data_IF_084330233797
#
_entry.id   IF_084330233797
#
_cell.length_a   1.000
_cell.length_b   1.000
_cell.length_c   1.000
_cell.angle_alpha   90.00
_cell.angle_beta   90.00
_cell.angle_gamma   90.00
#
_symmetry.space_group_name_H-M   'P 1'
#
loop_
_entity.id
_entity.type
_entity.pdbx_description
1 polymer ?
#
# COMPACT_ATOMS: atom_id res chain seq x y z
N UNK A 1 30.09 15.80 -55.42
CA UNK A 1 29.23 14.58 -56.44
C UNK A 1 29.62 13.56 -55.17
N UNK A 2 30.90 13.69 -54.09
CA UNK A 2 31.14 12.58 -53.65
C UNK A 2 30.66 12.39 -51.93
N UNK A 3 29.93 13.81 -51.63
CA UNK A 3 29.64 13.58 -50.05
C UNK A 3 27.62 13.84 -49.89
N UNK A 4 27.36 13.37 -51.01
CA UNK A 4 25.93 12.89 -51.14
C UNK A 4 25.67 11.57 -50.50
N UNK A 5 26.29 10.64 -51.45
CA UNK A 5 26.70 9.60 -51.51
C UNK A 5 26.85 8.45 -50.03
N UNK A 6 27.73 9.23 -49.34
CA UNK A 6 28.25 9.59 -47.78
C UNK A 6 27.22 9.19 -46.61
N UNK A 7 26.28 9.85 -47.28
CA UNK A 7 24.70 10.19 -46.37
C UNK A 7 23.70 9.02 -46.28
N UNK A 8 23.89 8.55 -47.41
CA UNK A 8 22.53 7.45 -47.86
C UNK A 8 23.50 6.21 -47.16
N UNK A 9 24.44 5.83 -46.59
CA UNK A 9 24.93 4.38 -45.87
C UNK A 9 24.87 4.23 -44.52
N UNK A 10 24.23 5.99 -43.84
CA UNK A 10 24.29 5.42 -42.27
C UNK A 10 23.29 4.16 -42.08
N UNK A 11 24.09 3.56 -41.25
CA UNK A 11 23.16 1.89 -41.15
C UNK A 11 22.43 2.00 -40.02
N UNK A 12 21.26 0.82 -40.46
CA UNK A 12 19.52 1.17 -40.06
C UNK A 12 19.81 0.89 -38.54
N UNK A 13 21.10 0.56 -37.84
CA UNK A 13 20.86 -0.15 -36.31
C UNK A 13 20.41 1.21 -35.60
N UNK A 14 20.26 2.50 -36.00
CA UNK A 14 20.75 3.98 -35.52
C UNK A 14 18.91 3.62 -35.45
N UNK A 15 18.29 3.95 -36.38
CA UNK A 15 16.94 3.87 -36.40
C UNK A 15 15.99 2.80 -35.60
N UNK A 16 16.79 1.37 -35.95
CA UNK A 16 16.49 0.34 -34.87
C UNK A 16 16.30 0.65 -33.66
N UNK A 17 17.56 1.28 -32.99
CA UNK A 17 17.90 1.78 -31.28
C UNK A 17 16.61 2.68 -31.04
N UNK A 18 16.47 3.82 -31.74
CA UNK A 18 15.35 4.66 -31.60
C UNK A 18 14.10 4.03 -31.40
N UNK A 19 13.73 2.90 -32.26
CA UNK A 19 12.30 2.04 -32.31
C UNK A 19 11.97 1.77 -31.76
N UNK A 20 13.11 0.66 -30.71
CA UNK A 20 12.77 -0.33 -29.69
C UNK A 20 12.84 0.13 -28.32
N UNK A 21 13.66 1.96 -28.07
CA UNK A 21 13.64 2.56 -26.98
C UNK A 21 11.72 2.93 -26.93
N UNK A 22 10.84 3.64 -27.41
CA UNK A 22 9.78 3.94 -27.66
C UNK A 22 8.18 2.96 -27.62
N UNK A 23 9.17 1.42 -27.90
CA UNK A 23 8.45 0.35 -27.70
C UNK A 23 7.49 -0.46 -26.70
N UNK A 24 8.18 -0.23 -25.93
CA UNK A 24 7.60 -0.80 -24.51
C UNK A 24 6.18 0.25 -23.48
N UNK A 25 5.38 0.58 -24.37
CA UNK A 25 4.07 0.79 -23.51
C UNK A 25 3.51 -0.74 -23.13
N UNK A 26 3.73 -0.38 -21.74
CA UNK A 26 2.70 -1.43 -20.72
C UNK A 26 1.49 -1.36 -21.63
N UNK A 27 0.81 -2.79 -21.56
CA UNK A 27 0.03 -3.41 -22.61
C UNK A 27 -1.58 -2.61 -21.20
N UNK A 28 -2.46 -2.36 -21.82
CA UNK A 28 -3.95 -1.79 -21.19
C UNK A 28 -4.34 -2.48 -19.77
N UNK A 29 -4.25 -3.76 -20.23
CA UNK A 29 -4.46 -4.58 -19.27
C UNK A 29 -3.51 -4.25 -17.75
N UNK A 30 -1.97 -4.14 -18.09
CA UNK A 30 -1.32 -4.11 -16.99
C UNK A 30 -1.97 -2.99 -16.33
N UNK A 31 -1.84 -1.80 -17.43
CA UNK A 31 -2.34 -0.20 -16.64
C UNK A 31 -3.22 -0.27 -15.50
N UNK A 32 -4.48 -1.33 -15.89
CA UNK A 32 -5.81 -1.00 -15.39
C UNK A 32 -5.44 -1.50 -14.01
N UNK A 33 -4.86 -3.51 -14.22
CA UNK A 33 -4.76 -3.87 -13.10
C UNK A 33 -3.40 -3.31 -11.61
N UNK A 34 -2.57 -2.31 -12.05
CA UNK A 34 -1.33 -1.91 -11.40
C UNK A 34 -2.23 -0.59 -10.65
N UNK A 35 -3.45 0.11 -11.66
CA UNK A 35 -4.03 1.07 -10.48
C UNK A 35 -5.13 0.41 -9.76
N UNK A 36 -6.27 -0.22 -10.13
CA UNK A 36 -6.78 -1.13 -9.38
C UNK A 36 -6.22 -1.75 -7.77
N UNK A 37 -5.14 -2.27 -8.35
CA UNK A 37 -4.30 -2.52 -6.94
C UNK A 37 -3.68 -1.76 -6.05
N UNK A 38 -3.56 -0.08 -6.54
CA UNK A 38 -3.16 0.86 -5.90
C UNK A 38 -4.32 0.80 -5.14
N UNK A 39 -5.59 1.67 -5.64
CA UNK A 39 -6.79 1.43 -4.86
C UNK A 39 -6.80 0.91 -4.07
N UNK A 40 -7.11 -0.76 -4.38
CA UNK A 40 -7.41 -2.05 -3.48
C UNK A 40 -6.06 -1.53 -2.13
N UNK A 41 -5.12 -1.19 -2.32
CA UNK A 41 -4.48 -0.96 -1.01
C UNK A 41 -4.47 0.20 -0.35
N UNK A 42 -4.72 1.05 -1.21
CA UNK A 42 -5.00 2.40 -0.59
C UNK A 42 -6.30 1.93 0.43
N UNK A 43 -7.59 1.48 0.16
CA UNK A 43 -8.79 1.13 0.97
C UNK A 43 -8.47 -0.31 1.57
N UNK A 44 -7.32 -0.83 1.69
CA UNK A 44 -7.12 -1.85 2.93
C UNK A 44 -5.92 -1.31 3.90
N UNK A 45 -5.41 -0.23 3.33
CA UNK A 45 -4.32 0.08 4.70
C UNK A 45 -5.28 1.09 5.43
N UNK A 46 -6.29 2.17 4.81
CA UNK A 46 -6.90 2.61 6.05
C UNK A 46 -8.11 2.05 6.51
N UNK A 47 -8.82 1.38 6.14
CA UNK A 47 -9.88 -0.29 7.12
C UNK A 47 -8.59 -1.11 7.66
N UNK A 48 -7.85 -1.25 7.24
CA UNK A 48 -6.60 -1.91 8.24
C UNK A 48 -6.61 -1.05 9.72
N UNK A 49 -6.15 0.07 9.13
CA UNK A 49 -5.82 1.06 10.68
C UNK A 49 -7.54 0.97 11.44
N UNK A 50 -8.33 1.42 10.81
CA UNK A 50 -9.66 1.50 11.35
C UNK A 50 -9.92 -0.21 12.31
N UNK A 51 -9.26 -1.47 11.80
CA UNK A 51 -9.24 -2.57 12.58
C UNK A 51 -8.83 -2.62 13.58
N UNK A 52 -7.07 -1.96 13.75
CA UNK A 52 -6.28 -1.99 14.22
C UNK A 52 -7.01 -1.04 15.86
N UNK A 53 -7.76 -0.11 15.32
CA UNK A 53 -7.89 1.05 16.43
C UNK A 53 -9.17 0.06 17.38
N UNK A 54 -9.50 -0.96 17.12
CA UNK A 54 -10.11 -1.76 18.08
C UNK A 54 -9.07 -2.45 19.18
N UNK A 55 -7.82 -2.86 18.80
CA UNK A 55 -6.87 -3.68 19.93
C UNK A 55 -5.70 -2.94 19.34
N UNK A 56 -5.02 -1.67 19.77
CA UNK A 56 -3.53 -0.46 18.70
C UNK A 56 -2.56 -1.13 19.48
N UNK A 57 -2.72 -2.21 20.37
CA UNK A 57 -0.95 -3.19 20.68
C UNK A 57 -0.79 -4.21 19.44
N UNK A 58 0.62 -4.24 19.50
CA UNK A 58 1.20 -5.48 18.17
C UNK A 58 2.28 -6.01 19.44
N UNK A 59 2.22 -7.74 19.67
CA UNK A 59 2.63 -8.26 20.32
C UNK A 59 3.93 -8.46 19.49
N UNK A 60 4.80 -9.42 20.43
CA UNK A 60 5.98 -10.48 19.94
C UNK A 60 6.14 -11.45 20.52
N UNK A 61 5.35 -12.71 20.87
CA UNK A 61 5.19 -13.55 21.81
C UNK A 61 4.42 -14.93 20.78
N UNK A 62 4.17 -15.99 21.67
CA UNK A 62 3.49 -17.28 21.21
C UNK A 62 2.19 -16.77 20.98
N UNK A 63 1.35 -16.08 22.34
CA UNK A 63 0.03 -16.00 22.42
C UNK A 63 -0.39 -14.80 22.08
N UNK A 64 0.16 -13.70 21.62
CA UNK A 64 0.03 -12.55 20.90
C UNK A 64 -1.34 -11.74 21.62
N UNK A 65 -1.51 -11.68 23.51
CA UNK A 65 -2.35 -11.28 23.95
C UNK A 65 -1.72 -10.98 25.20
N UNK A 66 -2.76 -10.79 26.37
CA UNK A 66 -2.59 -11.06 27.57
C UNK A 66 -1.63 -11.30 28.41
N UNK A 67 -0.41 -11.99 28.53
CA UNK A 67 0.40 -12.77 28.88
C UNK A 67 1.71 -12.33 28.29
N UNK A 68 1.66 -11.40 27.19
CA UNK A 68 3.06 -11.12 25.73
C UNK A 68 2.86 -9.42 26.17
N UNK A 69 4.61 -8.81 27.10
CA UNK A 69 4.54 -7.55 26.37
C UNK A 69 4.45 -6.89 25.32
N UNK A 70 3.55 -6.06 24.56
CA UNK A 70 3.38 -4.84 23.76
C UNK A 70 4.69 -4.50 23.06
N UNK A 71 5.35 -5.08 22.40
CA UNK A 71 6.59 -3.92 21.87
C UNK A 71 5.80 -2.85 21.20
N UNK A 72 4.57 -2.70 20.41
CA UNK A 72 3.92 -1.65 20.18
C UNK A 72 2.87 -1.25 20.58
N UNK A 73 2.84 -0.33 21.46
CA UNK A 73 1.37 0.15 21.98
C UNK A 73 0.42 1.40 21.64
N UNK A 74 -0.62 1.96 20.95
CA UNK A 74 -1.01 3.06 20.62
C UNK A 74 -1.83 3.44 21.31
N UNK A 75 -1.74 4.51 22.78
CA UNK A 75 -2.53 5.13 23.51
C UNK A 75 -3.36 6.47 23.74
N UNK A 76 -4.09 6.17 24.97
CA UNK A 76 -4.16 7.33 25.38
C UNK A 76 -4.33 7.64 27.04
N UNK A 77 -3.54 8.37 27.98
CA UNK A 77 -3.12 8.31 29.10
C UNK A 77 -4.24 9.45 29.77
N UNK A 78 -5.50 9.21 30.47
CA UNK A 78 -6.49 10.30 31.02
C UNK A 78 -6.29 10.48 32.42
N UNK A 79 -4.54 10.55 32.68
CA UNK A 79 -3.94 10.96 34.43
C UNK A 79 -4.35 12.54 34.54
N UNK A 80 -4.99 13.46 33.33
CA UNK A 80 -5.04 15.04 33.49
C UNK A 80 -6.35 15.49 33.01
N UNK A 81 -6.26 16.86 33.07
CA UNK A 81 -7.45 17.30 32.59
C UNK A 81 -7.90 17.19 31.22
N UNK A 82 -6.83 17.04 30.28
CA UNK A 82 -7.10 16.63 29.18
C UNK A 82 -6.56 15.15 28.70
N UNK A 83 -6.88 14.20 27.89
CA UNK A 83 -6.46 13.51 27.35
C UNK A 83 -4.96 13.83 26.75
N UNK A 84 -3.72 12.91 26.84
CA UNK A 84 -2.74 12.77 26.11
C UNK A 84 -2.27 11.67 25.29
N UNK A 85 -2.48 11.73 23.67
CA UNK A 85 -1.94 10.48 23.38
C UNK A 85 -0.68 9.95 23.13
N UNK A 86 -0.08 8.80 23.10
CA UNK A 86 1.06 8.47 23.37
C UNK A 86 1.90 7.27 22.23
N UNK A 87 2.21 7.13 21.87
CA UNK A 87 3.23 5.79 21.38
C UNK A 87 4.21 4.82 22.15
N UNK A 88 4.10 4.02 22.50
CA UNK A 88 4.81 3.10 23.64
C UNK A 88 5.57 1.94 22.15
N UNK A 89 7.05 1.96 22.20
CA UNK A 89 7.61 1.14 21.36
C UNK A 89 8.58 0.57 22.35
N UNK A 90 8.71 -0.45 22.13
CA UNK A 90 9.84 -1.54 23.04
C UNK A 90 9.83 -0.82 24.48
N UNK A 91 8.94 -0.27 25.27
CA UNK A 91 9.33 0.21 26.64
C UNK A 91 9.22 1.91 26.91
N UNK A 92 9.45 2.51 25.54
CA UNK A 92 10.18 3.92 25.21
C UNK A 92 8.60 4.14 25.03
N UNK A 93 8.01 5.09 25.92
CA UNK A 93 6.71 6.22 25.51
C UNK A 93 7.18 7.38 24.99
N UNK A 94 6.55 7.70 23.65
CA UNK A 94 6.65 8.98 22.59
C UNK A 94 5.49 9.57 22.76
N UNK A 95 5.40 10.51 23.56
CA UNK A 95 4.19 11.60 23.72
C UNK A 95 3.18 12.15 21.61
N UNK A 96 2.31 11.89 21.38
CA UNK A 96 2.02 12.01 19.80
C UNK A 96 0.48 12.20 20.20
N UNK A 97 0.21 13.49 20.81
CA UNK A 97 -0.98 13.81 20.84
C UNK A 97 -1.21 14.77 19.96
N UNK A 98 -2.64 14.38 19.37
CA UNK A 98 -3.58 15.02 18.28
C UNK A 98 -3.04 14.59 16.86
N UNK A 99 -1.92 13.33 17.06
CA UNK A 99 -1.81 12.46 15.76
C UNK A 99 -2.02 11.37 15.93
N UNK A 100 -1.81 10.59 16.55
CA UNK A 100 -2.00 9.28 17.16
C UNK A 100 -2.74 9.17 18.92
N UNK A 101 -3.01 7.79 19.16
CA UNK A 101 -3.61 8.04 20.08
C UNK A 101 -4.86 8.80 20.94
N UNK A 102 -4.88 10.39 21.07
CA UNK A 102 -5.73 11.00 20.76
C UNK A 102 -5.45 12.37 19.53
N UNK A 103 -7.21 12.28 18.77
CA UNK A 103 -6.56 12.97 17.41
C UNK A 103 -8.54 14.14 18.33
N UNK A 104 -8.24 15.25 16.92
CA UNK A 104 -9.36 15.82 16.85
C UNK A 104 -10.70 15.09 15.58
N UNK A 105 -11.73 14.63 16.31
CA UNK A 105 -13.32 14.59 15.17
C UNK A 105 -14.47 15.82 15.09
N UNK A 106 -14.81 16.08 14.50
CA UNK A 106 -15.77 16.78 14.52
C UNK A 106 -15.79 17.84 15.32
N UNK A 107 -14.39 18.62 15.73
CA UNK A 107 -14.12 19.50 16.85
C UNK A 107 -13.99 19.27 18.51
N UNK A 108 -14.11 17.58 18.74
CA UNK A 108 -13.95 17.62 19.34
C UNK A 108 -12.36 16.57 19.75
N UNK A 109 -11.79 16.21 21.18
CA UNK A 109 -10.80 15.24 21.26
C UNK A 109 -11.47 13.77 21.34
N UNK A 110 -10.98 12.91 20.51
CA UNK A 110 -11.35 11.46 20.38
C UNK A 110 -9.84 10.76 20.56
N UNK A 111 -10.18 9.93 21.60
CA UNK A 111 -9.45 8.68 22.07
C UNK A 111 -9.49 7.76 21.10
N UNK A 112 -8.40 7.47 20.42
CA UNK A 112 -8.41 6.39 19.10
C UNK A 112 -6.74 6.55 18.49
N UNK A 113 -6.36 5.48 18.44
CA UNK A 113 -5.28 5.15 17.75
C UNK A 113 -4.74 5.88 16.50
N UNK A 114 -5.59 5.66 15.37
CA UNK A 114 -5.81 6.81 13.92
C UNK A 114 -6.66 7.67 13.90
N UNK A 115 -6.23 8.93 13.68
CA UNK A 115 -7.56 9.44 13.33
C UNK A 115 -8.17 9.72 12.44
N UNK A 116 -9.18 10.25 12.58
CA UNK A 116 -10.92 9.91 11.27
C UNK A 116 -10.16 9.89 10.42
N UNK A 117 -9.59 10.93 9.88
CA UNK A 117 -8.60 11.25 7.68
C UNK A 117 -8.15 9.88 7.50
N UNK A 118 -7.26 9.32 8.44
CA UNK A 118 -6.68 8.00 8.27
C UNK A 118 -7.29 6.65 8.30
N UNK A 119 -8.55 6.38 8.57
CA UNK A 119 -9.65 5.58 8.46
C UNK A 119 -10.94 5.51 7.33
N UNK A 120 -11.10 4.12 7.08
CA UNK A 120 -12.54 3.87 6.70
C UNK A 120 -13.04 2.94 7.91
N UNK A 121 -14.76 3.41 7.66
CA UNK A 121 -14.77 4.89 7.98
C UNK A 121 -13.78 5.23 8.87
N UNK A 122 -14.70 7.05 8.65
CA UNK A 122 -13.98 8.19 9.42
C UNK A 122 -14.51 7.80 10.80
N UNK A 123 -15.54 7.25 11.01
CA UNK A 123 -16.14 7.07 12.34
C UNK A 123 -15.57 5.78 13.24
N UNK A 124 -15.80 5.73 14.25
CA UNK A 124 -14.66 4.14 14.85
C UNK A 124 -16.14 3.18 14.78
N UNK A 125 -15.90 2.76 13.87
CA UNK A 125 -16.95 1.10 13.40
C UNK A 125 -15.73 0.13 13.10
N UNK A 126 -15.69 -1.22 13.66
CA UNK A 126 -14.92 -2.06 13.59
C UNK A 126 -15.97 -2.93 13.03
N UNK A 127 -16.83 -3.54 12.37
CA UNK A 127 -17.89 -3.89 11.53
C UNK A 127 -18.04 -3.94 10.30
N UNK A 128 -18.09 -2.30 10.10
CA UNK A 128 -17.77 -1.65 8.72
C UNK A 128 -16.27 -1.37 8.40
N UNK A 129 -15.35 -1.51 9.16
CA UNK A 129 -14.23 -1.51 8.75
C UNK A 129 -13.48 -2.84 8.41
N UNK A 130 -13.99 -3.60 8.98
CA UNK A 130 -13.88 -5.08 8.46
C UNK A 130 -14.75 -5.60 6.76
N UNK A 131 -15.98 -4.82 6.65
CA UNK A 131 -16.51 -5.08 5.43
C UNK A 131 -15.94 -4.56 4.43
N UNK A 132 -15.13 -3.38 4.75
CA UNK A 132 -14.32 -2.45 3.59
C UNK A 132 -13.50 -3.67 3.38
N UNK A 133 -12.79 -3.54 4.40
CA UNK A 133 -11.06 -4.77 4.38
C UNK A 133 -11.70 -5.84 3.42
N UNK A 134 -12.32 -7.01 4.02
CA UNK A 134 -12.35 -8.10 3.24
C UNK A 134 -13.58 -7.75 1.70
N UNK A 135 -13.67 -6.79 1.54
CA UNK A 135 -14.44 -6.50 -0.25
C UNK A 135 -13.55 -6.07 -0.47
N UNK A 136 -11.76 -4.78 -0.49
CA UNK A 136 -11.17 -5.01 -1.28
C UNK A 136 -9.98 -6.21 -1.53
N UNK A 137 -9.97 -6.49 -0.35
CA UNK A 137 -9.29 -7.80 -0.31
C UNK A 137 -9.53 -8.89 -1.12
N UNK A 138 -10.36 -8.96 -1.64
CA UNK A 138 -11.18 -9.68 -2.61
C UNK A 138 -11.16 -9.41 -3.74
N UNK A 139 -11.30 -8.11 -4.29
CA UNK A 139 -11.06 -7.57 -5.31
C UNK A 139 -9.81 -7.52 -5.63
N UNK A 140 -8.76 -7.33 -4.62
CA UNK A 140 -7.17 -7.80 -4.89
C UNK A 140 -7.53 -9.20 -5.36
N UNK A 141 -7.12 -9.89 -4.85
CA UNK A 141 -7.77 -10.84 -5.24
C UNK A 141 -7.79 -11.85 -6.62
N UNK A 142 -9.02 -10.80 -6.97
CA UNK A 142 -9.33 -11.45 -8.16
C UNK A 142 -8.83 -10.41 -9.03
N UNK A 143 -8.09 -9.65 -9.22
CA UNK A 143 -7.33 -8.25 -10.12
C UNK A 143 -6.46 -9.11 -10.20
N UNK A 144 -5.48 -9.51 -8.81
CA UNK A 144 -4.46 -10.80 -9.37
C UNK A 144 -4.49 -11.92 -10.06
N UNK A 145 -5.27 -12.37 -10.01
CA UNK A 145 -5.94 -13.32 -10.80
C UNK A 145 -5.97 -13.49 -11.96
N UNK A 146 -6.76 -12.43 -12.48
CA UNK A 146 -7.03 -11.78 -13.87
C UNK A 146 -5.56 -11.20 -14.18
N UNK A 147 -5.05 -10.60 -13.81
CA UNK A 147 -3.56 -10.11 -14.22
C UNK A 147 -2.73 -11.78 -14.46
N UNK A 148 -2.28 -12.22 -13.46
CA UNK A 148 -1.79 -13.88 -14.13
C UNK A 148 -2.15 -14.45 -14.81
N UNK A 149 -3.37 -14.83 -15.12
CA UNK A 149 -4.21 -15.39 -16.30
C UNK A 149 -3.60 -14.66 -17.48
N UNK A 150 -3.54 -13.36 -17.92
CA UNK A 150 -3.27 -12.46 -18.70
C UNK A 150 -2.15 -12.41 -19.39
N UNK A 151 -1.18 -12.52 -18.10
CA UNK A 151 0.35 -13.03 -17.76
C UNK A 151 0.83 -14.13 -18.61
N UNK A 152 0.11 -14.87 -18.16
CA UNK A 152 0.43 -16.11 -18.77
C UNK A 152 0.15 -16.66 -20.25
N UNK A 153 -1.12 -16.07 -20.52
CA UNK A 153 -1.57 -16.95 -21.82
C UNK A 153 -1.67 -15.85 -22.71
N UNK A 154 -1.03 -14.56 -22.78
CA UNK A 154 -0.06 -13.38 -23.35
C UNK A 154 1.45 -13.90 -23.89
N UNK A 155 1.84 -14.83 -23.19
CA UNK A 155 2.90 -14.83 -22.80
C UNK A 155 4.11 -13.67 -22.29
N UNK A 156 3.53 -12.87 -21.60
CA UNK A 156 4.44 -11.92 -20.72
C UNK A 156 4.85 -12.15 -20.19
N UNK A 157 4.84 -13.20 -19.24
CA UNK A 157 5.71 -13.57 -18.49
C UNK A 157 6.96 -14.50 -18.72
N UNK A 158 6.71 -14.68 -20.26
CA UNK A 158 7.95 -15.55 -20.56
C UNK A 158 9.15 -14.31 -21.13
N UNK A 159 8.07 -13.43 -21.56
CA UNK A 159 9.07 -12.17 -22.53
C UNK A 159 9.98 -11.26 -21.41
N UNK A 160 8.75 -11.13 -20.52
CA UNK A 160 9.13 -9.45 -19.89
C UNK A 160 9.53 -10.04 -18.31
N UNK A 161 9.24 -10.96 -17.95
CA UNK A 161 9.05 -10.68 -16.32
C UNK A 161 10.32 -11.64 -15.92
N UNK A 162 10.65 -12.81 -16.86
CA UNK A 162 11.78 -13.97 -17.07
C UNK A 162 12.89 -13.24 -17.18
N UNK A 163 13.78 -13.65 -16.46
CA UNK A 163 15.73 -13.34 -16.26
C UNK A 163 15.96 -14.31 -17.58
N UNK A 164 16.63 -13.72 -18.34
CA UNK A 164 17.07 -14.56 -19.58
C UNK A 164 18.74 -15.51 -19.32
N UNK A 165 18.69 -16.18 -19.16
CA UNK A 165 20.03 -17.17 -18.78
C UNK A 165 21.80 -16.36 -19.47
N UNK A 166 21.48 -15.10 -19.62
CA UNK A 166 22.60 -14.99 -20.31
C UNK A 166 22.82 -13.17 -20.46
N UNK A 167 22.22 -12.76 -19.07
CA UNK A 167 22.75 -11.36 -18.62
C UNK A 167 23.28 -11.81 -17.56
#
# INVERSE_FOLDING_TARGET
MKEAEKSANAPNYIVEYHRTIFSRRHSVVTRVTHWLNVLCLSFLLLSGLQIFNAHPELYWGHYGANGDPAVLTIGSDDGGRQPRGFVRVAGLKIPTTGVLGVSQADGEQVSRAFPSWATIPSFQDLAAGRRWHFFFAWLLVINGIVYLGFSVLSGHFRKDLAPKPHE
#
